data_IF_160848814378
#
_entry.id   IF_160848814378
#
_cell.length_a   1.000
_cell.length_b   1.000
_cell.length_c   1.000
_cell.angle_alpha   90.00
_cell.angle_beta   90.00
_cell.angle_gamma   90.00
#
_symmetry.space_group_name_H-M   'P 1'
#
loop_
_entity.id
_entity.type
_entity.pdbx_description
1 polymer ?
#
# COMPACT_ATOMS: atom_id res chain seq x y z
N UNK A 1 -24.34 -8.31 1.38
CA UNK A 1 -24.23 -7.46 0.67
C UNK A 1 -23.72 -7.49 -0.52
N UNK A 2 -24.85 -7.89 -1.41
CA UNK A 2 -23.99 -7.33 -2.85
C UNK A 2 -23.20 -6.29 -3.06
N UNK A 3 -22.14 -6.55 -3.72
CA UNK A 3 -21.15 -5.59 -3.99
C UNK A 3 -21.30 -4.64 -5.00
N UNK A 4 -22.22 -4.05 -5.88
CA UNK A 4 -22.55 -4.03 -7.38
C UNK A 4 -23.06 -2.70 -7.07
N UNK A 5 -22.75 -2.04 -6.13
CA UNK A 5 -23.59 -1.05 -6.40
C UNK A 5 -22.64 0.74 -6.81
N UNK A 6 -21.86 0.13 -7.59
CA UNK A 6 -21.01 1.00 -7.79
C UNK A 6 -19.88 0.50 -8.63
N UNK A 7 -19.94 0.71 -10.16
CA UNK A 7 -19.24 -0.16 -11.40
C UNK A 7 -17.26 -0.27 -11.70
N UNK A 8 -16.84 0.77 -10.67
CA UNK A 8 -15.59 0.60 -9.75
C UNK A 8 -15.22 -0.12 -8.82
N UNK A 9 -16.02 -1.05 -8.52
CA UNK A 9 -16.10 -2.26 -7.23
C UNK A 9 -15.67 -3.21 -8.26
N UNK A 10 -15.76 -3.59 -9.88
CA UNK A 10 -15.43 -3.97 -10.14
C UNK A 10 -13.75 -4.14 -10.94
N UNK A 11 -13.23 -3.48 -10.49
CA UNK A 11 -11.88 -2.63 -11.22
C UNK A 11 -10.82 -3.27 -10.23
N UNK A 12 -9.76 -3.51 -10.55
CA UNK A 12 -8.95 -4.19 -9.96
C UNK A 12 -8.43 -3.17 -8.70
N UNK A 13 -8.34 -3.48 -7.64
CA UNK A 13 -7.97 -2.73 -5.95
C UNK A 13 -6.74 -2.45 -6.37
N UNK A 14 -5.86 -1.05 -6.81
CA UNK A 14 -5.02 -0.47 -6.83
C UNK A 14 -4.45 0.35 -5.47
N UNK A 15 -3.15 0.32 -5.57
CA UNK A 15 -2.22 0.76 -4.73
C UNK A 15 -0.95 1.84 -5.29
N UNK A 16 -1.08 3.19 -4.95
CA UNK A 16 0.20 3.88 -5.55
C UNK A 16 1.39 2.84 -4.84
N UNK A 17 2.80 2.67 -5.70
CA UNK A 17 3.70 2.27 -5.65
C UNK A 17 4.60 3.34 -5.95
N UNK A 18 5.87 3.42 -5.06
CA UNK A 18 6.70 4.78 -5.05
C UNK A 18 8.11 3.92 -5.05
N UNK A 19 9.12 4.27 -5.77
CA UNK A 19 10.74 3.82 -5.90
C UNK A 19 11.66 4.42 -4.72
N UNK A 20 11.47 4.72 -3.63
CA UNK A 20 11.54 5.53 -2.22
C UNK A 20 12.97 5.03 -2.42
N UNK A 21 13.74 3.91 -2.91
CA UNK A 21 15.19 2.92 -2.30
C UNK A 21 15.29 3.02 -3.71
N UNK A 22 16.95 2.67 -3.46
CA UNK A 22 17.72 2.01 -4.46
C UNK A 22 17.37 0.66 -4.92
N UNK A 23 16.94 -0.36 -3.98
CA UNK A 23 16.17 -1.53 -4.15
C UNK A 23 15.23 -1.53 -4.42
N UNK A 24 13.97 -0.58 -4.14
CA UNK A 24 12.84 -0.27 -4.78
C UNK A 24 12.93 -0.05 -7.01
N UNK A 25 13.87 0.67 -6.38
CA UNK A 25 14.01 1.43 -8.25
C UNK A 25 14.60 0.12 -9.15
N UNK A 26 15.53 -0.94 -8.39
CA UNK A 26 15.65 -2.01 -9.28
C UNK A 26 14.73 -2.91 -9.54
N UNK A 27 13.74 -2.83 -9.20
CA UNK A 27 12.54 -3.80 -9.49
C UNK A 27 11.99 -3.58 -11.08
N UNK A 28 12.22 -2.05 -11.45
CA UNK A 28 11.73 -1.24 -12.34
C UNK A 28 12.86 -1.74 -13.88
N UNK A 29 13.42 -2.66 -12.93
CA UNK A 29 14.76 -3.11 -14.55
C UNK A 29 14.13 -3.53 -15.96
N UNK A 30 12.90 -4.58 -15.13
CA UNK A 30 12.16 -4.68 -16.82
C UNK A 30 11.66 -3.47 -17.57
N UNK A 31 10.67 -2.85 -16.92
CA UNK A 31 10.28 -1.73 -17.20
C UNK A 31 11.08 -0.26 -17.82
N UNK A 32 12.10 0.00 -17.51
CA UNK A 32 13.30 0.51 -17.68
C UNK A 32 13.93 0.09 -19.19
N UNK A 33 13.87 -1.39 -19.09
CA UNK A 33 14.76 -1.53 -19.97
C UNK A 33 14.80 -1.36 -21.64
N UNK A 34 15.44 -0.63 -22.53
CA UNK A 34 15.26 -0.36 -23.60
C UNK A 34 14.57 1.39 -23.90
N UNK A 35 14.49 1.97 -22.75
CA UNK A 35 13.64 3.54 -22.86
C UNK A 35 14.80 4.10 -22.60
N UNK A 36 14.65 5.55 -22.99
CA UNK A 36 15.45 6.66 -23.11
C UNK A 36 15.25 7.61 -21.21
N UNK A 37 16.10 7.58 -20.97
CA UNK A 37 16.62 8.79 -19.53
C UNK A 37 15.00 9.12 -18.94
N UNK A 38 14.81 9.98 -20.52
CA UNK A 38 13.27 10.76 -19.81
C UNK A 38 12.18 9.48 -19.68
N UNK A 39 11.82 8.21 -20.09
CA UNK A 39 10.57 7.68 -20.03
C UNK A 39 11.02 6.33 -18.80
N UNK A 40 12.45 6.50 -18.18
CA UNK A 40 11.98 5.59 -17.16
C UNK A 40 11.64 5.87 -15.87
N UNK A 41 11.31 4.97 -14.83
CA UNK A 41 10.86 5.15 -13.81
C UNK A 41 12.07 5.93 -13.04
N UNK A 42 11.77 6.81 -12.28
CA UNK A 42 13.12 7.46 -11.74
C UNK A 42 13.00 6.99 -10.24
N UNK A 43 14.02 7.59 -9.27
CA UNK A 43 14.10 7.72 -7.59
C UNK A 43 12.60 8.66 -7.71
N UNK A 44 12.23 8.24 -6.66
CA UNK A 44 10.95 8.71 -6.14
C UNK A 44 9.91 9.20 -7.25
N UNK A 45 9.61 8.55 -8.00
CA UNK A 45 8.57 8.25 -9.05
C UNK A 45 7.65 7.11 -8.85
N UNK A 46 6.42 7.56 -8.99
CA UNK A 46 5.27 6.62 -9.00
C UNK A 46 4.51 6.15 -9.76
N UNK A 47 4.08 4.27 -9.62
CA UNK A 47 3.59 3.64 -10.38
C UNK A 47 2.34 3.26 -9.28
N UNK A 48 1.49 2.33 -10.07
CA UNK A 48 0.53 1.47 -9.33
C UNK A 48 0.40 0.37 -9.46
N UNK A 49 0.46 -0.46 -7.98
CA UNK A 49 0.50 -1.16 -7.78
C UNK A 49 -0.75 -2.43 -7.86
N UNK A 50 -1.44 -2.88 -8.47
CA UNK A 50 -2.17 -3.77 -8.31
C UNK A 50 -2.15 -4.84 -7.38
N UNK A 51 -3.45 -5.20 -6.27
CA UNK A 51 -3.06 -6.28 -6.03
C UNK A 51 -3.45 -7.48 -6.45
N UNK A 52 -2.54 -8.43 -5.94
CA UNK A 52 -2.97 -9.89 -6.76
C UNK A 52 -3.84 -10.34 -5.63
N UNK A 53 -5.03 -11.37 -6.46
CA UNK A 53 -5.61 -12.22 -5.99
C UNK A 53 -4.20 -13.49 -4.84
N UNK A 54 -4.91 -14.10 -4.06
CA UNK A 54 -4.82 -15.06 -2.40
C UNK A 54 -4.74 -16.85 -3.89
N UNK A 55 -4.07 -17.24 -3.57
CA UNK A 55 -3.92 -18.91 -3.69
C UNK A 55 -5.22 -19.48 -3.81
N UNK A 56 -5.96 -18.84 -2.73
CA UNK A 56 -7.35 -19.30 -2.44
C UNK A 56 -8.16 -19.00 -3.27
N UNK A 57 -7.70 -18.16 -4.11
CA UNK A 57 -9.20 -17.83 -5.11
C UNK A 57 -8.97 -17.83 -6.60
N UNK A 58 -7.43 -18.37 -6.95
CA UNK A 58 -7.01 -18.11 -7.98
C UNK A 58 -7.11 -19.90 -8.44
N UNK A 59 -7.84 -19.97 -9.39
CA UNK A 59 -7.96 -21.60 -9.80
C UNK A 59 -6.03 -22.23 -10.05
N UNK A 60 -5.62 -22.29 -9.13
CA UNK A 60 -4.37 -22.95 -8.96
C UNK A 60 -4.28 -24.37 -9.18
N UNK A 61 -3.51 -24.91 -10.43
CA UNK A 61 -3.57 -26.31 -10.18
C UNK A 61 -2.56 -26.84 -8.78
N UNK A 62 -3.85 -28.05 -8.35
CA UNK A 62 -3.08 -28.53 -6.96
C UNK A 62 -1.99 -29.14 -7.00
N UNK A 63 -0.71 -28.43 -6.75
CA UNK A 63 0.56 -29.18 -6.53
C UNK A 63 0.55 -30.08 -6.03
N UNK A 64 0.95 -31.79 -6.34
CA UNK A 64 0.94 -32.68 -5.70
C UNK A 64 2.19 -32.79 -4.97
N UNK A 65 2.49 -33.01 -3.97
CA UNK A 65 4.40 -32.78 -2.90
C UNK A 65 4.29 -34.08 -3.14
N UNK A 66 5.39 -34.50 -3.91
CA UNK A 66 6.09 -35.58 -3.19
C UNK A 66 6.11 -35.71 -2.35
N UNK A 67 6.01 -36.87 -1.41
CA UNK A 67 6.35 -37.04 0.21
C UNK A 67 7.36 -37.60 0.27
N UNK A 68 8.13 -38.02 -0.07
CA UNK A 68 9.49 -38.51 -0.07
C UNK A 68 10.31 -37.37 -0.17
N UNK A 69 9.86 -35.70 -0.45
CA UNK A 69 11.03 -34.92 -0.38
C UNK A 69 10.49 -34.23 1.31
N UNK A 70 11.47 -34.29 2.03
CA UNK A 70 11.59 -33.52 3.85
C UNK A 70 11.48 -32.06 3.63
N UNK A 71 10.69 -31.41 4.26
CA UNK A 71 10.90 -29.95 4.39
C UNK A 71 9.43 -29.41 3.68
N UNK A 72 9.63 -28.14 4.40
CA UNK A 72 7.96 -27.16 3.76
C UNK A 72 8.31 -26.86 2.16
N UNK A 73 7.34 -27.00 1.53
CA UNK A 73 7.47 -26.83 0.02
C UNK A 73 7.39 -25.33 0.00
N UNK A 74 8.43 -25.24 -1.43
CA UNK A 74 8.18 -23.93 -1.71
C UNK A 74 7.16 -22.99 -1.89
N UNK A 75 7.35 -21.87 -1.37
CA UNK A 75 6.49 -20.85 -1.38
C UNK A 75 6.19 -20.68 -2.69
N UNK A 76 4.89 -20.80 -3.38
CA UNK A 76 4.48 -20.43 -4.57
C UNK A 76 4.81 -18.65 -4.80
N UNK A 77 5.49 -18.42 -6.26
CA UNK A 77 5.58 -16.95 -6.06
C UNK A 77 4.24 -16.39 -7.00
N UNK A 78 3.81 -15.54 -5.99
CA UNK A 78 2.27 -14.83 -6.42
C UNK A 78 2.90 -14.08 -7.32
N UNK A 79 2.25 -13.08 -7.90
CA UNK A 79 2.21 -12.44 -8.87
C UNK A 79 2.44 -11.27 -8.37
N UNK A 80 3.39 -10.15 -8.54
CA UNK A 80 3.89 -9.11 -7.77
C UNK A 80 3.90 -7.95 -8.98
N UNK A 81 2.00 -7.58 -9.09
CA UNK A 81 1.90 -7.10 -10.26
C UNK A 81 2.24 -5.20 -10.35
N UNK A 82 2.45 -4.82 -11.25
CA UNK A 82 2.56 -2.82 -11.03
C UNK A 82 2.54 -2.58 -12.96
N UNK A 83 2.00 -1.35 -12.97
CA UNK A 83 1.71 -0.96 -14.16
C UNK A 83 2.19 0.88 -14.21
N UNK A 84 2.62 1.48 -15.15
CA UNK A 84 1.91 2.50 -15.39
C UNK A 84 0.75 3.05 -14.76
N UNK A 85 0.30 4.27 -14.04
CA UNK A 85 -0.79 5.11 -13.80
C UNK A 85 -1.36 5.34 -14.82
N UNK A 86 -3.03 4.55 -14.83
CA UNK A 86 -3.65 4.03 -15.37
C UNK A 86 -5.11 4.07 -15.22
N UNK A 87 -5.87 5.06 -15.49
CA UNK A 87 -7.74 5.07 -14.55
C UNK A 87 -8.61 4.52 -15.48
N UNK A 88 -8.45 3.69 -16.45
CA UNK A 88 -9.06 2.78 -17.60
C UNK A 88 -8.62 1.42 -17.45
N UNK A 89 -9.59 0.57 -16.27
CA UNK A 89 -8.92 -0.33 -16.29
C UNK A 89 -8.57 -1.37 -17.57
N UNK A 90 -9.21 -1.30 -18.53
CA UNK A 90 -9.36 -2.05 -20.03
C UNK A 90 -7.91 -1.88 -20.13
N UNK A 91 -7.39 -0.28 -20.31
CA UNK A 91 -5.81 -0.13 -20.47
C UNK A 91 -4.88 -0.48 -19.60
N UNK A 92 -5.29 -0.46 -18.38
CA UNK A 92 -4.51 -1.55 -17.29
C UNK A 92 -3.86 -2.96 -17.55
N UNK A 93 -5.46 -3.59 -18.39
CA UNK A 93 -5.23 -4.73 -18.14
C UNK A 93 -3.55 -4.84 -19.20
N UNK A 94 -3.46 -3.94 -20.11
CA UNK A 94 -2.48 -4.36 -21.24
C UNK A 94 -0.65 -3.74 -20.52
N UNK A 95 -1.07 -3.10 -19.25
CA UNK A 95 -0.06 -2.56 -19.24
C UNK A 95 0.81 -3.08 -17.63
N UNK A 96 -0.21 -4.02 -17.03
CA UNK A 96 0.47 -4.71 -15.71
C UNK A 96 1.14 -5.91 -16.22
N UNK A 97 2.64 -5.89 -15.27
CA UNK A 97 3.23 -6.96 -15.78
C UNK A 97 4.03 -7.23 -14.13
N UNK A 98 4.93 -8.37 -14.17
CA UNK A 98 5.28 -8.87 -12.85
C UNK A 98 6.69 -8.07 -12.37
N UNK A 99 6.70 -7.36 -11.45
CA UNK A 99 8.04 -6.65 -11.29
C UNK A 99 9.60 -7.45 -11.38
N UNK A 100 9.15 -8.32 -10.62
CA UNK A 100 9.96 -10.00 -10.62
C UNK A 100 10.41 -10.99 -11.93
N UNK A 101 9.76 -10.61 -12.77
CA UNK A 101 9.66 -11.70 -13.97
C UNK A 101 9.69 -10.97 -15.30
N UNK A 102 8.93 -9.21 -15.26
CA UNK A 102 8.71 -8.78 -16.52
C UNK A 102 7.40 -9.40 -17.14
N UNK A 103 7.11 -10.25 -16.71
CA UNK A 103 5.77 -10.80 -17.69
C UNK A 103 4.57 -10.35 -17.58
N UNK A 104 3.86 -10.29 -18.63
CA UNK A 104 2.34 -9.47 -18.39
C UNK A 104 1.62 -10.36 -17.26
N UNK A 105 0.76 -9.42 -16.51
CA UNK A 105 -0.38 -10.54 -15.36
C UNK A 105 -1.89 -10.06 -16.10
N UNK A 106 -2.51 -11.57 -16.51
CA UNK A 106 -3.57 -10.93 -16.50
C UNK A 106 -4.97 -10.77 -15.20
N UNK A 107 -5.81 -9.58 -16.11
CA UNK A 107 -6.62 -8.84 -14.65
C UNK A 107 -7.45 -9.98 -13.73
N UNK A 108 -7.47 -11.04 -14.80
CA UNK A 108 -8.46 -12.60 -13.79
C UNK A 108 -7.73 -13.16 -12.71
N UNK A 109 -6.13 -12.49 -12.41
CA UNK A 109 -5.29 -12.54 -11.78
C UNK A 109 -5.30 -11.70 -10.47
N UNK A 110 -6.30 -10.79 -10.83
CA UNK A 110 -5.50 -9.45 -9.64
C UNK A 110 -6.85 -9.48 -9.01
N UNK A 111 -6.65 -9.16 -8.31
CA UNK A 111 -8.22 -8.70 -6.83
C UNK A 111 -8.89 -7.67 -7.05
N UNK A 112 -10.21 -7.99 -7.01
CA UNK A 112 -11.10 -6.71 -7.12
C UNK A 112 -11.34 -5.73 -5.98
N UNK A 113 -11.91 -4.33 -6.53
CA UNK A 113 -11.94 -3.14 -5.55
C UNK A 113 -13.20 -4.33 -4.74
N UNK A 114 -14.33 -4.42 -4.75
CA UNK A 114 -14.87 -5.22 -4.07
C UNK A 114 -14.57 -6.25 -3.15
N UNK A 115 -13.33 -6.93 -3.30
CA UNK A 115 -13.05 -8.17 -2.60
C UNK A 115 -12.05 -7.80 -1.15
N UNK A 116 -11.64 -6.83 -1.81
CA UNK A 116 -10.82 -5.73 -1.09
C UNK A 116 -11.27 -5.28 -0.17
N UNK A 117 -12.46 -4.78 0.20
CA UNK A 117 -13.68 -4.33 0.80
C UNK A 117 -14.83 -5.33 1.09
N UNK A 118 -14.43 -6.61 1.00
CA UNK A 118 -15.48 -7.35 1.62
C UNK A 118 -15.16 -7.55 2.77
N UNK A 119 -14.01 -7.83 3.61
CA UNK A 119 -13.38 -7.97 4.66
C UNK A 119 -13.47 -7.04 5.21
N UNK A 120 -13.65 -5.55 5.02
CA UNK A 120 -12.94 -4.30 5.65
C UNK A 120 -13.79 -4.17 7.15
N UNK A 121 -14.28 -4.86 7.32
CA UNK A 121 -15.68 -5.12 8.61
C UNK A 121 -14.92 -5.76 9.43
N UNK A 122 -13.65 -6.73 9.03
CA UNK A 122 -12.77 -7.60 9.70
C UNK A 122 -11.77 -6.94 10.47
N UNK A 123 -10.78 -6.00 9.65
CA UNK A 123 -9.88 -5.22 10.09
C UNK A 123 -10.34 -3.79 9.72
N UNK A 124 -11.30 -3.16 10.26
CA UNK A 124 -11.45 -1.82 10.14
C UNK A 124 -10.49 -0.15 10.48
N UNK A 125 -9.96 0.14 10.12
CA UNK A 125 -8.92 0.98 10.14
C UNK A 125 -9.58 2.45 11.21
N UNK A 126 -8.86 2.92 12.27
CA UNK A 126 -9.55 3.82 13.35
C UNK A 126 -9.21 5.05 12.58
N UNK A 127 -9.04 5.32 11.58
CA UNK A 127 -8.72 6.32 10.96
C UNK A 127 -9.94 6.96 10.50
N UNK A 128 -11.07 6.37 10.78
CA UNK A 128 -12.70 6.62 9.83
C UNK A 128 -13.75 6.52 10.87
N UNK A 129 -14.29 7.82 11.04
CA UNK A 129 -15.46 7.59 11.17
C UNK A 129 -16.69 7.05 10.68
N UNK A 130 -17.60 6.31 11.15
CA UNK A 130 -18.47 5.11 10.73
C UNK A 130 -17.37 4.24 10.12
N UNK A 131 -16.57 3.52 10.48
CA UNK A 131 -15.83 2.61 9.54
C UNK A 131 -15.82 1.21 10.88
N UNK A 132 -16.69 1.16 11.92
CA UNK A 132 -16.53 -0.13 12.47
C UNK A 132 -17.62 -1.47 11.96
N UNK A 133 -17.68 -2.08 12.62
CA UNK A 133 -18.89 -3.53 12.37
C UNK A 133 -20.07 -3.08 12.72
N UNK A 134 -20.10 -2.16 13.75
CA UNK A 134 -21.48 -1.67 14.32
C UNK A 134 -21.43 -0.23 14.17
N UNK A 135 -21.18 0.23 13.48
CA UNK A 135 -20.91 1.72 12.96
C UNK A 135 -21.86 1.56 11.94
N UNK A 136 -23.17 2.43 11.80
CA UNK A 136 -23.78 2.76 10.42
C UNK A 136 -23.62 4.58 10.22
N UNK A 137 -24.33 4.92 8.94
CA UNK A 137 -23.76 6.41 8.36
C UNK A 137 -22.86 6.40 7.33
N UNK A 138 -22.60 7.30 6.93
CA UNK A 138 -21.53 7.42 5.95
C UNK A 138 -19.94 7.50 6.43
N UNK A 139 -18.83 6.67 6.14
CA UNK A 139 -17.88 6.36 6.38
C UNK A 139 -17.07 7.79 6.02
N UNK A 140 -16.47 8.42 6.99
CA UNK A 140 -15.53 9.30 6.64
C UNK A 140 -14.26 9.56 7.28
N UNK A 141 -13.46 9.86 6.77
CA UNK A 141 -11.68 9.84 7.39
C UNK A 141 -11.70 10.89 8.13
N UNK A 142 -11.41 10.30 9.62
CA UNK A 142 -11.23 11.44 10.54
C UNK A 142 -9.63 12.31 10.00
N UNK A 143 -10.07 13.60 10.70
CA UNK A 143 -9.04 14.48 10.55
C UNK A 143 -8.41 14.64 11.84
N UNK A 144 -7.06 14.63 11.28
CA UNK A 144 -6.59 14.54 12.83
C UNK A 144 -5.67 15.83 13.00
N UNK A 145 -5.82 16.74 14.01
CA UNK A 145 -5.40 18.16 14.39
C UNK A 145 -4.65 17.68 14.81
N UNK A 146 -3.19 18.39 14.49
CA UNK A 146 -1.85 18.27 15.48
C UNK A 146 -2.23 19.85 16.63
N UNK A 147 -1.95 19.23 17.56
CA UNK A 147 -2.42 20.34 19.14
C UNK A 147 -1.20 20.73 19.32
N UNK A 148 -0.03 20.11 19.10
CA UNK A 148 1.28 20.24 19.91
C UNK A 148 1.94 19.11 20.00
N UNK A 149 3.45 19.15 20.20
CA UNK A 149 4.57 18.15 19.85
C UNK A 149 5.31 17.71 21.31
N UNK A 150 5.16 16.69 21.48
CA UNK A 150 6.00 16.32 22.74
C UNK A 150 7.68 15.36 22.03
N UNK A 151 8.48 16.38 22.56
CA UNK A 151 9.63 15.50 22.22
C UNK A 151 10.00 14.35 23.03
N UNK A 152 10.83 13.47 22.46
CA UNK A 152 11.42 12.05 23.10
C UNK A 152 12.63 11.88 23.05
N UNK A 153 13.44 11.67 23.74
CA UNK A 153 14.45 11.17 23.61
C UNK A 153 15.59 12.14 23.98
N UNK A 154 16.40 12.32 23.02
CA UNK A 154 17.86 13.38 23.48
C UNK A 154 17.64 14.81 23.42
N UNK A 155 16.35 15.29 22.20
CA UNK A 155 15.92 16.45 22.21
C UNK A 155 14.63 16.67 23.10
N UNK A 156 14.22 15.78 23.90
CA UNK A 156 13.50 16.30 25.56
C UNK A 156 14.32 16.76 26.16
N UNK A 157 15.75 16.22 25.93
CA UNK A 157 16.38 16.31 27.53
C UNK A 157 17.65 17.81 27.51
N UNK A 158 17.33 18.35 26.12
CA UNK A 158 18.03 19.24 25.60
C UNK A 158 19.66 19.04 26.02
N UNK A 159 20.05 17.65 25.45
CA UNK A 159 21.28 17.24 25.75
C UNK A 159 21.97 17.09 24.32
N UNK A 160 22.64 18.51 23.53
CA UNK A 160 23.52 18.46 22.41
C UNK A 160 22.97 19.97 21.79
N UNK A 161 23.61 19.80 20.27
CA UNK A 161 23.34 21.10 19.85
C UNK A 161 22.44 22.00 19.70
N UNK A 162 21.13 21.50 19.79
CA UNK A 162 20.09 22.29 19.97
C UNK A 162 19.16 22.85 21.59
N UNK A 163 20.24 22.98 22.12
CA UNK A 163 20.19 23.23 23.93
C UNK A 163 19.26 24.69 24.18
N UNK A 164 18.76 25.11 23.11
CA UNK A 164 18.21 26.85 23.17
C UNK A 164 17.03 26.34 23.53
N UNK A 165 16.51 27.54 24.30
CA UNK A 165 14.83 27.58 24.98
C UNK A 165 14.27 28.10 24.16
N UNK A 166 13.05 27.69 23.68
CA UNK A 166 11.99 28.29 22.77
C UNK A 166 12.02 29.47 23.08
N UNK A 167 12.25 30.31 22.45
CA UNK A 167 11.80 31.92 22.42
C UNK A 167 10.07 31.94 22.51
N UNK A 168 9.42 31.02 22.04
CA UNK A 168 7.52 31.07 22.62
C UNK A 168 7.15 30.56 23.29
N UNK A 169 7.76 30.08 24.41
CA UNK A 169 7.28 29.45 25.57
C UNK A 169 7.46 30.64 26.90
N UNK A 170 6.13 31.29 26.64
CA UNK A 170 6.14 32.14 28.09
C UNK A 170 6.18 31.25 29.74
N UNK A 171 7.20 31.95 30.05
CA UNK A 171 7.26 31.26 31.41
C UNK A 171 5.92 31.31 32.72
N UNK A 172 4.85 30.48 32.47
CA UNK A 172 3.53 29.82 33.51
C UNK A 172 4.18 30.36 35.25
N UNK A 173 3.93 31.43 35.68
CA UNK A 173 3.67 32.27 36.83
C UNK A 173 2.71 30.88 37.70
N UNK A 174 3.01 30.22 38.31
CA UNK A 174 2.18 29.90 39.26
C UNK A 174 1.86 30.69 40.45
N UNK A 175 1.31 31.83 40.70
CA UNK A 175 1.15 32.16 41.88
C UNK A 175 -0.12 31.35 42.91
N UNK A 176 1.22 31.04 43.91
CA UNK A 176 0.14 30.74 45.27
C UNK A 176 -0.33 31.36 45.61
N UNK A 177 -1.77 31.16 46.04
CA UNK A 177 -2.55 31.98 47.09
C UNK A 177 -3.59 30.65 47.46
#
# INVERSE_FOLDING_TARGET
MPLDFHPALTNPALMRWNASSPEMLRYMKHFNAGKPYSEQVKPFGFMVAPTALTEAWLDMPVKEVDPSKRGRPKKQDRPKPIASYEQDAAKLAELVFDRGTGEPVPISALNRSADALAFYQLSPEDKFENGRPIHTGRTVRRVVKVVGFRLIGKEANKIGDFGEVDPTTEPLFISET
#
